data_IF_891054435153
#
_entry.id   IF_891054435153
#
_cell.length_a   1.000
_cell.length_b   1.000
_cell.length_c   1.000
_cell.angle_alpha   90.00
_cell.angle_beta   90.00
_cell.angle_gamma   90.00
#
_symmetry.space_group_name_H-M   'P 1'
#
loop_
_entity.id
_entity.type
_entity.pdbx_description
1 polymer ?
#
# COMPACT_ATOMS: atom_id res chain seq x y z
N UNK A 1 0.31 -6.53 0.33
CA UNK A 1 0.57 -5.05 1.29
C UNK A 1 0.12 -5.16 2.68
N UNK A 2 0.52 -4.70 3.67
CA UNK A 2 0.56 -4.55 4.82
C UNK A 2 0.83 -2.88 5.35
N UNK A 3 0.05 -2.59 6.67
CA UNK A 3 -0.04 -1.39 7.10
C UNK A 3 0.96 -1.41 8.22
N UNK A 4 1.78 -1.03 8.85
CA UNK A 4 2.25 -0.97 9.99
C UNK A 4 2.18 0.64 10.89
N UNK A 5 1.92 0.81 12.16
CA UNK A 5 1.89 1.51 12.62
C UNK A 5 2.26 0.89 14.02
N UNK A 6 3.26 1.31 15.06
CA UNK A 6 3.94 1.17 16.07
C UNK A 6 4.35 0.05 16.16
N UNK A 7 4.53 -0.80 15.34
CA UNK A 7 4.94 -2.61 15.33
C UNK A 7 3.46 -3.56 15.26
N UNK A 8 2.24 -2.69 15.10
CA UNK A 8 1.01 -3.33 14.69
C UNK A 8 0.76 -3.44 13.54
N UNK A 9 0.67 -4.43 13.03
CA UNK A 9 -0.27 -4.68 11.40
C UNK A 9 -1.48 -4.25 10.70
N UNK A 10 -2.50 -3.16 10.58
CA UNK A 10 -3.49 -2.91 10.44
C UNK A 10 -3.87 -3.88 8.87
N UNK A 11 -4.41 -4.86 8.90
CA UNK A 11 -5.56 -5.54 7.71
C UNK A 11 -6.61 -4.89 7.71
N UNK A 12 -7.21 -5.23 6.79
CA UNK A 12 -8.32 -4.82 6.13
C UNK A 12 -9.32 -4.52 7.67
N UNK A 13 -10.34 -3.59 7.42
CA UNK A 13 -11.37 -3.71 8.63
C UNK A 13 -12.29 -4.42 8.29
N UNK A 14 -12.98 -4.58 9.60
CA UNK A 14 -13.88 -6.06 9.26
C UNK A 14 -15.32 -5.16 9.60
N UNK A 15 -15.39 -4.12 10.12
CA UNK A 15 -16.56 -3.26 10.51
C UNK A 15 -16.10 -1.83 10.33
N UNK A 16 -17.43 -0.89 10.58
CA UNK A 16 -16.95 0.47 10.50
C UNK A 16 -16.40 1.34 11.36
N UNK A 17 -16.31 0.65 12.39
CA UNK A 17 -15.95 1.11 13.81
C UNK A 17 -14.42 0.80 14.17
N UNK A 18 -14.13 -0.50 13.21
CA UNK A 18 -12.64 -0.77 13.12
C UNK A 18 -11.58 0.08 12.27
N UNK A 19 -12.32 0.51 11.36
CA UNK A 19 -11.96 1.40 10.49
C UNK A 19 -11.56 2.98 11.06
N UNK A 20 -13.06 3.15 11.73
CA UNK A 20 -12.62 4.20 12.76
C UNK A 20 -11.30 4.58 13.53
N UNK A 21 -11.23 3.75 14.34
CA UNK A 21 -10.15 3.05 15.35
C UNK A 21 -8.89 3.05 14.00
N UNK A 22 -8.73 2.13 13.00
CA UNK A 22 -7.54 2.69 12.34
C UNK A 22 -7.05 4.01 11.63
N UNK A 23 -8.12 4.76 11.09
CA UNK A 23 -8.31 6.32 10.94
C UNK A 23 -7.29 7.17 11.52
N UNK A 24 -8.24 6.71 13.21
CA UNK A 24 -7.78 7.62 14.22
C UNK A 24 -6.07 7.33 14.39
N UNK A 25 -6.03 6.39 14.86
CA UNK A 25 -4.56 5.98 14.81
C UNK A 25 -3.70 6.28 14.07
N UNK A 26 -3.67 6.43 12.67
CA UNK A 26 -3.17 7.11 11.31
C UNK A 26 -2.86 8.20 11.59
N UNK A 27 -4.24 9.19 12.28
CA UNK A 27 -4.32 10.45 11.58
C UNK A 27 -3.34 11.42 12.39
N UNK A 28 -2.81 12.46 11.74
CA UNK A 28 -2.14 13.03 11.76
C UNK A 28 -0.46 12.51 12.48
N UNK A 29 -0.39 11.30 11.88
CA UNK A 29 1.10 10.53 12.14
C UNK A 29 1.59 9.33 10.48
N UNK A 30 3.32 9.58 10.83
CA UNK A 30 3.51 8.53 9.99
C UNK A 30 3.48 7.33 10.48
N UNK A 31 3.18 6.30 9.26
CA UNK A 31 3.29 5.19 9.27
C UNK A 31 3.83 4.21 8.26
N UNK A 32 4.06 3.21 8.35
CA UNK A 32 4.92 2.24 6.86
C UNK A 32 4.02 1.61 6.13
N UNK A 33 3.96 1.34 4.80
CA UNK A 33 3.40 0.61 4.30
C UNK A 33 4.49 -0.40 3.84
N UNK A 34 3.98 -1.52 3.99
CA UNK A 34 4.51 -2.84 3.31
C UNK A 34 4.17 -3.44 2.03
N UNK A 35 4.98 -3.40 0.93
CA UNK A 35 4.06 -4.34 -0.04
C UNK A 35 6.10 -5.17 -0.65
N UNK A 36 4.80 -6.81 -0.37
CA UNK A 36 6.26 -7.52 -1.31
C UNK A 36 5.28 -8.22 -2.71
N UNK A 37 6.22 -8.36 -3.44
CA UNK A 37 6.02 -8.71 -4.99
C UNK A 37 6.67 -10.40 -5.05
N UNK A 38 6.37 -11.43 -5.87
CA UNK A 38 7.04 -12.61 -5.96
C UNK A 38 6.83 -13.00 -7.39
N UNK A 39 7.34 -13.45 -8.27
CA UNK A 39 7.25 -14.14 -9.13
C UNK A 39 8.12 -15.41 -9.74
N UNK A 40 7.22 -16.53 -10.16
CA UNK A 40 8.06 -17.72 -10.39
C UNK A 40 8.39 -17.82 -11.87
N UNK A 41 9.00 -18.34 -12.79
CA UNK A 41 9.14 -19.11 -13.96
C UNK A 41 10.44 -19.68 -13.99
N UNK A 42 9.62 -20.83 -14.87
CA UNK A 42 9.99 -22.04 -14.56
C UNK A 42 10.61 -23.05 -13.70
N UNK A 43 12.11 -22.97 -13.00
CA UNK A 43 12.19 -23.42 -12.19
C UNK A 43 12.86 -22.52 -11.10
N UNK A 44 12.60 -21.18 -10.98
CA UNK A 44 12.99 -19.77 -9.86
C UNK A 44 12.15 -19.15 -9.77
N UNK A 45 12.05 -19.15 -8.16
CA UNK A 45 11.11 -18.29 -7.64
C UNK A 45 11.71 -16.53 -7.35
N UNK A 46 11.85 -15.58 -6.92
CA UNK A 46 11.90 -14.56 -6.79
C UNK A 46 11.12 -13.80 -6.07
N UNK A 47 11.70 -12.81 -5.23
CA UNK A 47 10.92 -11.80 -3.91
C UNK A 47 11.61 -10.73 -3.60
N UNK A 48 10.64 -9.68 -3.69
CA UNK A 48 11.52 -8.32 -2.92
C UNK A 48 10.42 -7.54 -2.25
N UNK A 49 10.97 -7.14 -0.68
CA UNK A 49 9.98 -6.29 -0.18
C UNK A 49 9.92 -4.64 -0.30
N UNK A 50 8.79 -4.09 -0.38
CA UNK A 50 9.08 -2.42 -0.36
C UNK A 50 8.77 -1.87 0.88
N UNK A 51 8.97 -1.11 1.29
CA UNK A 51 8.46 -0.65 2.71
C UNK A 51 8.82 1.39 2.68
N UNK A 52 7.75 1.56 2.73
CA UNK A 52 7.53 3.57 2.13
C UNK A 52 6.82 4.23 3.68
N UNK A 53 7.33 5.08 4.08
CA UNK A 53 6.84 5.85 4.49
C UNK A 53 5.70 6.85 4.08
N UNK A 54 4.72 6.58 4.79
CA UNK A 54 3.21 7.32 4.45
C UNK A 54 2.91 8.78 5.59
N UNK A 55 2.78 9.40 5.57
CA UNK A 55 2.07 10.87 6.35
C UNK A 55 0.93 11.10 5.98
N UNK A 56 -0.18 10.94 7.35
CA UNK A 56 -1.56 11.57 7.33
C UNK A 56 -1.35 12.98 7.72
N UNK A 57 -2.55 13.91 7.39
CA UNK A 57 -2.18 14.94 8.01
C UNK A 57 -3.72 14.56 8.84
N UNK A 58 -3.70 15.10 9.81
CA UNK A 58 -4.78 15.38 10.93
C UNK A 58 -6.21 15.30 10.60
N UNK A 59 -7.09 14.67 10.90
CA UNK A 59 -8.29 14.27 10.79
C UNK A 59 -9.34 14.27 12.00
N UNK A 60 -10.68 15.02 11.86
CA UNK A 60 -11.50 15.03 12.27
C UNK A 60 -12.53 14.14 12.32
N UNK A 61 -13.27 13.57 14.05
CA UNK A 61 -13.81 12.78 13.22
C UNK A 61 -15.00 12.67 12.66
N UNK A 62 -15.38 14.10 12.19
CA UNK A 62 -16.28 14.26 11.11
C UNK A 62 -15.64 13.79 9.51
N UNK A 63 -14.25 14.02 9.25
CA UNK A 63 -13.89 13.49 8.07
C UNK A 63 -13.58 11.67 8.31
N UNK A 64 -12.89 11.74 9.41
CA UNK A 64 -13.40 10.14 9.32
C UNK A 64 -14.79 9.34 9.07
N UNK A 65 -15.78 10.17 9.75
CA UNK A 65 -16.99 9.22 9.32
C UNK A 65 -17.42 9.42 7.63
N UNK A 66 -17.03 10.88 7.46
CA UNK A 66 -17.26 11.26 6.32
C UNK A 66 -16.71 10.20 4.74
N UNK A 67 -15.35 10.09 4.93
CA UNK A 67 -15.09 9.21 4.50
C UNK A 67 -14.99 7.36 4.42
N UNK A 68 -15.47 7.01 5.74
CA UNK A 68 -16.26 5.97 5.87
C UNK A 68 -17.57 5.70 5.22
N UNK A 69 -17.75 6.29 5.13
CA UNK A 69 -19.44 6.44 3.92
C UNK A 69 -19.06 6.34 3.16
N UNK A 70 -18.41 6.69 1.95
CA UNK A 70 -17.89 6.16 0.85
C UNK A 70 -18.09 4.92 0.35
N UNK A 71 -17.71 3.69 1.88
CA UNK A 71 -16.88 2.45 1.64
C UNK A 71 -15.89 2.08 1.62
N UNK A 72 -15.47 3.04 0.67
CA UNK A 72 -13.88 2.74 0.41
C UNK A 72 -12.34 2.22 1.19
N UNK A 73 -12.87 2.68 2.45
CA UNK A 73 -12.12 2.08 3.17
C UNK A 73 -12.18 0.49 3.66
N UNK A 74 -12.82 -0.04 3.39
CA UNK A 74 -13.42 -1.46 3.78
C UNK A 74 -12.65 -2.22 3.44
N UNK A 75 -12.24 -2.19 2.42
CA UNK A 75 -11.50 -3.36 1.17
C UNK A 75 -9.76 -3.37 1.65
N UNK A 76 -9.55 -2.20 1.77
CA UNK A 76 -7.78 -1.57 1.99
C UNK A 76 -7.24 -1.75 3.76
N UNK A 77 -5.85 -2.40 3.22
CA UNK A 77 -5.49 -2.31 4.91
C UNK A 77 -4.97 -1.17 5.29
N UNK A 78 -5.20 -0.80 6.70
CA UNK A 78 -5.00 0.29 7.20
C UNK A 78 -6.07 1.25 6.81
N UNK A 79 -7.18 1.07 6.18
CA UNK A 79 -8.40 1.61 6.13
C UNK A 79 -8.50 2.91 5.34
N UNK A 80 -7.93 2.92 4.44
CA UNK A 80 -7.06 4.03 3.36
C UNK A 80 -6.91 3.41 2.00
N UNK A 81 -7.46 4.18 0.64
CA UNK A 81 -6.69 3.99 -0.63
C UNK A 81 -5.87 5.27 -1.09
N UNK A 82 -4.68 5.06 -0.99
CA UNK A 82 -3.93 6.15 -1.89
C UNK A 82 -4.48 6.84 -3.13
N UNK A 83 -5.37 6.06 -3.84
CA UNK A 83 -5.55 6.12 -5.46
C UNK A 83 -7.18 6.35 -5.62
N UNK A 84 -7.91 7.18 -4.43
CA UNK A 84 -9.51 7.40 -4.17
C UNK A 84 -9.67 8.92 -3.62
N UNK A 85 -10.87 8.50 -2.64
CA UNK A 85 -11.09 9.34 -2.03
C UNK A 85 -10.23 9.53 -0.72
N UNK A 86 -9.31 8.66 -0.43
CA UNK A 86 -8.02 8.62 0.46
C UNK A 86 -6.98 9.24 0.19
N UNK A 87 -6.94 9.76 -1.00
CA UNK A 87 -5.91 10.43 -1.59
C UNK A 87 -5.79 11.94 -0.60
N UNK A 88 -6.89 12.52 -0.44
CA UNK A 88 -7.12 13.73 0.26
C UNK A 88 -6.37 13.75 2.06
N UNK A 89 -6.20 12.90 2.24
CA UNK A 89 -5.46 11.93 3.80
C UNK A 89 -4.28 12.10 3.64
N UNK A 90 -3.65 11.85 2.85
CA UNK A 90 -2.33 12.04 2.50
C UNK A 90 -1.58 13.19 2.47
N UNK A 91 -0.55 13.55 3.70
CA UNK A 91 0.39 14.58 3.47
C UNK A 91 1.47 14.77 2.73
N UNK A 92 1.76 13.14 2.69
CA UNK A 92 3.40 13.03 2.61
C UNK A 92 3.63 11.38 1.94
N UNK A 93 4.55 11.22 1.13
CA UNK A 93 5.20 9.56 0.74
C UNK A 93 6.38 9.98 0.50
N UNK A 94 7.35 8.91 1.47
CA UNK A 94 8.72 8.99 1.59
C UNK A 94 8.80 7.27 0.53
N UNK A 95 8.94 7.41 -0.76
CA UNK A 95 9.33 5.88 -1.11
C UNK A 95 8.75 5.66 -2.56
N UNK A 96 8.83 4.41 -2.94
CA UNK A 96 7.53 4.39 -4.26
C UNK A 96 6.06 4.36 -3.82
N UNK A 97 5.39 5.17 -4.75
CA UNK A 97 3.80 5.29 -4.60
C UNK A 97 3.30 4.28 -5.18
N UNK A 98 3.77 3.40 -5.93
CA UNK A 98 3.17 2.08 -6.57
C UNK A 98 3.15 1.37 -5.85
N UNK A 99 4.39 0.92 -4.84
CA UNK A 99 4.10 0.14 -3.74
C UNK A 99 2.77 0.48 -2.92
N UNK A 100 2.94 2.32 -2.43
CA UNK A 100 1.65 1.85 -1.76
C UNK A 100 0.25 1.75 -2.60
N UNK A 101 -0.23 1.89 -3.53
CA UNK A 101 -1.09 1.67 -4.44
C UNK A 101 -1.44 -0.07 -4.50
N UNK A 102 0.15 -0.70 -3.80
CA UNK A 102 0.09 -2.36 -3.63
C UNK A 102 0.99 -3.04 -4.86
N UNK A 103 1.60 -2.50 -5.92
CA UNK A 103 2.30 -3.10 -6.57
C UNK A 103 4.06 -2.36 -7.23
N UNK A 104 5.15 -2.79 -6.15
CA UNK A 104 6.24 -1.74 -6.49
C UNK A 104 6.45 -2.36 -7.76
N UNK A 105 6.32 -1.89 -9.12
CA UNK A 105 6.50 -1.49 -9.91
C UNK A 105 8.20 -1.49 -10.60
N UNK A 106 8.62 -0.83 -10.21
CA UNK A 106 10.23 -0.75 -10.32
C UNK A 106 10.67 -2.23 -9.36
N UNK A 107 10.37 -2.64 -8.63
CA UNK A 107 11.18 -3.95 -7.97
C UNK A 107 10.58 -5.18 -8.39
N UNK A 108 9.46 -5.00 -8.98
CA UNK A 108 8.69 -5.90 -10.22
C UNK A 108 9.97 -6.50 -11.02
N UNK A 109 10.19 -5.18 -12.21
CA UNK A 109 10.80 -5.43 -12.64
C UNK A 109 12.49 -6.19 -12.65
N UNK A 110 12.82 -5.25 -11.57
CA UNK A 110 14.32 -6.32 -10.93
C UNK A 110 13.73 -7.39 -10.46
N UNK A 111 12.34 -8.03 -10.19
CA UNK A 111 12.17 -9.38 -9.37
C UNK A 111 12.49 -9.86 -10.95
N UNK A 112 11.70 -9.27 -12.26
CA UNK A 112 11.87 -10.43 -13.84
C UNK A 112 13.15 -10.79 -13.94
N UNK A 113 13.59 -9.50 -13.63
CA UNK A 113 14.96 -9.14 -14.55
C UNK A 113 16.35 -10.74 -14.02
N UNK A 114 15.96 -10.79 -12.70
CA UNK A 114 16.21 -12.11 -12.08
C UNK A 114 15.59 -13.12 -12.39
N UNK A 115 15.06 -13.61 -12.58
CA UNK A 115 14.16 -14.40 -13.90
C UNK A 115 14.90 -15.00 -14.81
N UNK A 116 15.76 -14.10 -15.16
CA UNK A 116 16.09 -14.27 -16.72
C UNK A 116 15.14 -13.47 -17.50
N UNK A 117 14.40 -12.46 -17.17
CA UNK A 117 12.90 -11.79 -18.36
C UNK A 117 13.61 -10.17 -18.56
N UNK A 118 13.03 -9.65 -19.72
CA UNK A 118 13.72 -8.66 -19.81
C UNK A 118 11.96 -7.51 -19.87
N UNK A 119 11.98 -6.22 -19.09
CA UNK A 119 10.86 -5.61 -19.28
C UNK A 119 11.87 -4.53 -20.18
N UNK A 120 11.20 -4.56 -21.80
CA UNK A 120 11.57 -3.19 -22.54
C UNK A 120 10.71 -2.36 -22.82
N UNK A 121 9.90 -1.59 -21.99
CA UNK A 121 8.66 -1.08 -22.20
C UNK A 121 7.61 -1.74 -23.01
N UNK A 122 7.41 -2.90 -23.09
CA UNK A 122 6.15 -3.51 -24.22
C UNK A 122 6.10 -4.79 -23.32
N UNK A 123 6.15 -5.85 -24.25
CA UNK A 123 5.96 -7.09 -23.68
C UNK A 123 7.32 -7.77 -22.96
N UNK A 124 7.28 -8.71 -22.21
CA UNK A 124 8.10 -9.05 -21.58
C UNK A 124 8.94 -10.30 -22.46
N UNK A 125 10.16 -9.82 -22.60
CA UNK A 125 11.05 -10.75 -23.74
C UNK A 125 11.63 -11.57 -22.62
N UNK A 126 12.07 -12.93 -23.48
CA UNK A 126 13.36 -13.76 -23.02
C UNK A 126 14.16 -13.24 -23.75
N UNK A 127 15.41 -13.22 -23.37
CA UNK A 127 16.52 -13.07 -23.50
C UNK A 127 17.06 -13.81 -24.87
#
# INVERSE_FOLDING_TARGET
TIVVVDGDVLGKPRDVHEAARMLSRLSGRSHTVITAVAAAWRDKLESAVEEVGVTFHPLSDREIREYIATGEPMDKAGAYGIQGFGATIVQRVDGDYFAVMGLPLQKLVRVLARLGLRYGFGALEEP
#
